data_IF_820662925157
#
_entry.id   IF_820662925157
#
_cell.length_a   1.000
_cell.length_b   1.000
_cell.length_c   1.000
_cell.angle_alpha   90.00
_cell.angle_beta   90.00
_cell.angle_gamma   90.00
#
_symmetry.space_group_name_H-M   'P 1'
#
loop_
_entity.id
_entity.type
_entity.pdbx_description
1 polymer ?
#
# COMPACT_ATOMS: atom_id res chain seq x y z
N UNK A 1 -15.95 14.59 0.14
CA UNK A 1 -17.47 14.84 0.16
C UNK A 1 -18.11 13.57 0.05
N UNK A 2 -18.26 12.42 -0.33
CA UNK A 2 -19.33 11.74 -0.67
C UNK A 2 -19.75 10.47 0.51
N UNK A 3 -18.94 11.00 1.62
CA UNK A 3 -19.44 10.09 3.10
C UNK A 3 -20.84 10.82 3.67
N UNK A 4 -21.19 12.06 3.80
CA UNK A 4 -22.19 12.37 4.21
C UNK A 4 -23.47 11.67 3.54
N UNK A 5 -24.66 10.79 4.78
CA UNK A 5 -25.29 10.05 3.83
C UNK A 5 -26.76 11.85 3.60
N UNK A 6 -26.99 11.76 1.96
CA UNK A 6 -28.07 12.32 1.80
C UNK A 6 -29.49 12.41 2.19
N UNK A 7 -29.77 13.48 2.79
CA UNK A 7 -31.08 13.20 3.92
C UNK A 7 -31.91 14.44 3.84
N UNK A 8 -32.68 14.18 2.31
CA UNK A 8 -33.99 15.09 2.11
C UNK A 8 -34.86 15.42 3.23
N UNK A 9 -34.80 15.06 4.08
CA UNK A 9 -36.13 14.80 5.07
C UNK A 9 -35.67 15.76 6.65
N UNK A 10 -36.79 16.59 7.23
CA UNK A 10 -36.22 17.22 8.14
C UNK A 10 -37.30 16.36 9.43
N UNK A 11 -36.71 17.05 10.58
CA UNK A 11 -37.16 16.06 12.11
C UNK A 11 -38.82 16.55 11.98
N UNK A 12 -40.14 16.22 12.35
CA UNK A 12 -40.76 16.45 12.24
C UNK A 12 -41.82 15.82 13.52
N UNK A 13 -41.92 16.44 14.64
CA UNK A 13 -42.03 15.75 16.24
C UNK A 13 -43.58 15.57 16.18
N UNK A 14 -44.53 15.55 15.46
CA UNK A 14 -45.69 15.01 15.29
C UNK A 14 -45.72 13.77 14.43
N UNK A 15 -44.55 13.34 13.55
CA UNK A 15 -44.73 11.86 12.94
C UNK A 15 -42.88 11.53 13.11
N UNK A 16 -42.43 11.40 14.84
CA UNK A 16 -41.06 10.39 15.23
C UNK A 16 -40.87 9.56 14.11
N UNK A 17 -42.53 8.75 13.88
CA UNK A 17 -42.20 7.13 13.03
C UNK A 17 -41.33 7.54 11.59
N UNK A 18 -41.88 8.37 10.93
CA UNK A 18 -41.20 8.81 9.80
C UNK A 18 -40.06 9.24 9.93
N UNK A 19 -39.60 10.41 10.81
CA UNK A 19 -38.43 11.22 10.96
C UNK A 19 -37.46 10.25 11.39
N UNK A 20 -37.70 9.28 11.96
CA UNK A 20 -36.39 7.94 12.16
C UNK A 20 -36.23 7.19 11.50
N UNK A 21 -37.18 6.67 10.67
CA UNK A 21 -37.27 5.71 9.79
C UNK A 21 -36.61 6.47 8.71
N UNK A 22 -36.23 7.64 8.30
CA UNK A 22 -35.77 7.83 7.21
C UNK A 22 -33.96 8.23 7.20
N UNK A 23 -34.27 8.21 8.75
CA UNK A 23 -32.73 8.76 9.20
C UNK A 23 -32.03 7.30 9.50
N UNK A 24 -32.63 6.08 9.86
CA UNK A 24 -31.87 4.72 9.83
C UNK A 24 -32.03 4.26 8.12
N UNK A 25 -32.42 4.29 7.71
CA UNK A 25 -32.63 4.03 5.96
C UNK A 25 -31.11 4.97 5.21
N UNK A 26 -31.07 6.01 5.43
CA UNK A 26 -30.14 6.90 4.99
C UNK A 26 -28.57 6.48 5.73
N UNK A 27 -28.34 6.34 7.51
CA UNK A 27 -27.45 5.65 8.19
C UNK A 27 -27.15 4.38 7.55
N UNK A 28 -28.24 3.49 7.41
CA UNK A 28 -27.38 1.86 7.26
C UNK A 28 -27.76 2.03 5.45
N UNK A 29 -27.61 2.62 4.70
CA UNK A 29 -27.27 2.69 3.28
C UNK A 29 -25.89 2.86 3.45
N UNK A 30 -25.13 4.00 4.21
CA UNK A 30 -23.73 4.96 3.90
C UNK A 30 -22.74 3.69 4.72
N UNK A 31 -23.24 3.02 5.64
CA UNK A 31 -22.90 1.60 6.24
C UNK A 31 -22.79 0.51 5.99
N UNK A 32 -23.30 0.57 4.72
CA UNK A 32 -23.70 -0.63 4.08
C UNK A 32 -23.26 -0.33 2.50
N UNK A 33 -22.69 0.70 2.56
CA UNK A 33 -21.40 0.86 1.54
C UNK A 33 -20.04 -0.29 1.35
N UNK A 34 -20.37 -1.14 0.48
CA UNK A 34 -19.00 -1.67 0.27
C UNK A 34 -17.79 -0.57 0.16
N UNK A 35 -16.73 -0.38 1.29
CA UNK A 35 -16.06 -0.09 0.61
C UNK A 35 -15.08 -1.16 -0.15
N UNK A 36 -15.11 -0.93 -1.49
CA UNK A 36 -14.11 -0.94 -2.24
C UNK A 36 -12.78 -1.55 -1.92
N UNK A 37 -12.49 -2.65 -2.13
CA UNK A 37 -11.23 -3.19 -1.89
C UNK A 37 -10.03 -2.37 -2.79
N UNK A 38 -9.94 -1.07 -1.94
CA UNK A 38 -8.75 -0.36 -2.65
C UNK A 38 -7.23 -0.25 -2.08
N UNK A 39 -7.39 -1.48 -1.21
CA UNK A 39 -5.93 -2.04 -1.46
C UNK A 39 -5.73 -3.18 -1.37
N UNK A 40 -4.84 -3.78 -2.39
CA UNK A 40 -4.54 -5.15 -3.11
C UNK A 40 -3.64 -5.78 -2.73
N UNK A 41 -3.42 -7.25 -1.92
CA UNK A 41 -1.84 -7.56 -1.53
C UNK A 41 -1.07 -8.11 -2.58
N UNK A 42 0.11 -7.76 -2.87
CA UNK A 42 0.74 -8.29 -3.85
C UNK A 42 1.97 -8.94 -3.50
N UNK A 43 1.52 -10.57 -3.65
CA UNK A 43 2.54 -11.84 -3.17
C UNK A 43 3.58 -11.56 -3.09
N UNK A 44 4.48 -11.39 -2.07
CA UNK A 44 5.54 -11.21 -2.09
C UNK A 44 6.28 -12.75 -2.02
N UNK A 45 7.02 -13.30 -3.03
CA UNK A 45 7.71 -14.36 -3.25
C UNK A 45 9.16 -14.34 -3.18
N UNK A 46 9.78 -15.26 -1.89
CA UNK A 46 11.23 -15.25 -1.81
C UNK A 46 12.35 -16.12 -2.99
N UNK A 47 12.67 -15.52 -3.63
CA UNK A 47 14.06 -16.27 -4.97
C UNK A 47 14.76 -16.08 -4.04
N UNK A 48 16.07 -17.19 -4.54
CA UNK A 48 17.30 -17.37 -4.70
C UNK A 48 17.98 -16.03 -3.98
N UNK A 49 19.19 -16.21 -3.67
CA UNK A 49 19.78 -14.95 -3.26
C UNK A 49 19.03 -14.13 -2.24
N UNK A 50 18.96 -13.74 -2.01
CA UNK A 50 18.09 -12.62 -0.89
C UNK A 50 17.15 -12.03 -1.81
N UNK A 51 16.57 -12.31 -3.00
CA UNK A 51 15.62 -11.63 -4.28
C UNK A 51 14.11 -11.76 -3.26
N UNK A 52 13.32 -10.88 -3.19
CA UNK A 52 12.06 -11.10 -2.95
C UNK A 52 11.39 -10.38 -4.31
N UNK A 53 10.06 -11.09 -4.51
CA UNK A 53 9.66 -11.00 -6.16
C UNK A 53 8.03 -10.75 -5.52
N UNK A 54 7.63 -9.88 -6.04
CA UNK A 54 5.89 -9.66 -6.56
C UNK A 54 5.19 -9.66 -8.05
N UNK A 55 5.09 -10.41 -8.52
CA UNK A 55 4.32 -10.54 -9.21
C UNK A 55 3.18 -9.70 -9.95
N UNK A 56 3.07 -8.58 -10.94
CA UNK A 56 2.55 -7.82 -11.51
C UNK A 56 1.73 -8.03 -12.70
N UNK A 57 0.23 -8.76 -12.53
CA UNK A 57 0.01 -9.47 -13.14
C UNK A 57 -1.22 -8.22 -13.93
N UNK A 58 -1.90 -7.17 -13.37
CA UNK A 58 -2.57 -6.18 -13.67
C UNK A 58 -1.55 -5.15 -14.09
N UNK A 59 -0.76 -4.50 -15.12
CA UNK A 59 0.24 -3.50 -15.22
C UNK A 59 -0.78 -1.96 -15.53
N UNK A 60 -2.25 -2.05 -15.36
CA UNK A 60 -3.26 -0.86 -15.28
C UNK A 60 -2.93 -0.52 -13.49
N UNK A 61 -2.73 -1.00 -12.93
CA UNK A 61 -1.80 -0.81 -11.44
C UNK A 61 -0.77 0.43 -11.36
N UNK A 62 -0.39 0.27 -12.71
CA UNK A 62 1.06 1.57 -12.24
C UNK A 62 0.77 2.56 -12.83
N UNK A 63 -0.48 2.98 -13.77
CA UNK A 63 -1.32 4.23 -13.46
C UNK A 63 -2.37 4.52 -12.61
N UNK A 64 -2.72 3.49 -12.18
CA UNK A 64 -4.13 3.83 -11.11
C UNK A 64 -3.97 3.57 -9.85
N UNK A 65 -2.71 3.34 -9.32
CA UNK A 65 -2.57 3.05 -7.84
C UNK A 65 -1.37 3.29 -7.24
N UNK A 66 -1.36 3.55 -5.90
CA UNK A 66 0.57 3.75 -5.52
C UNK A 66 0.76 2.79 -4.69
N UNK A 67 1.81 2.32 -4.83
CA UNK A 67 2.75 1.12 -4.18
C UNK A 67 3.38 1.42 -3.07
N UNK A 68 2.45 0.72 -1.92
CA UNK A 68 3.07 0.36 -0.48
C UNK A 68 3.78 -0.40 -0.05
N UNK A 69 4.74 -0.67 0.97
CA UNK A 69 5.80 -1.76 1.57
C UNK A 69 5.58 -1.07 3.14
N UNK A 70 4.51 -2.28 3.72
CA UNK A 70 4.75 -2.26 5.45
C UNK A 70 5.83 -3.36 5.84
N UNK A 71 6.59 -3.12 6.57
CA UNK A 71 7.79 -3.13 6.85
C UNK A 71 7.74 -3.88 8.61
N UNK A 72 7.92 -4.71 9.03
CA UNK A 72 8.32 -4.99 10.60
C UNK A 72 9.78 -5.96 10.98
N UNK A 73 10.52 -5.27 12.11
CA UNK A 73 11.93 -6.49 12.17
C UNK A 73 11.69 -6.40 13.78
N UNK A 74 12.86 -6.63 14.34
CA UNK A 74 12.95 -7.22 15.53
C UNK A 74 13.95 -5.96 15.89
N UNK A 75 13.94 -4.88 16.15
CA UNK A 75 14.37 -3.55 16.08
C UNK A 75 13.05 -2.25 16.39
N UNK A 76 13.91 -1.22 17.00
CA UNK A 76 12.36 0.27 17.01
C UNK A 76 12.05 0.60 15.75
N UNK A 77 10.67 1.03 15.26
CA UNK A 77 10.07 1.25 14.33
C UNK A 77 10.84 2.45 14.32
N UNK A 78 11.32 3.46 14.53
CA UNK A 78 11.98 4.42 14.31
C UNK A 78 13.27 4.51 13.69
N UNK A 79 14.25 3.30 14.27
CA UNK A 79 15.55 2.90 13.32
C UNK A 79 14.96 2.00 12.20
N UNK A 80 13.82 1.33 11.93
CA UNK A 80 13.56 0.68 10.72
C UNK A 80 13.03 2.25 9.50
N UNK A 81 12.39 2.96 10.17
CA UNK A 81 11.95 3.76 9.62
C UNK A 81 13.00 4.45 8.56
N UNK A 82 14.12 5.09 9.66
CA UNK A 82 15.61 5.94 8.81
C UNK A 82 16.25 4.85 8.40
N UNK A 83 16.71 3.70 8.32
CA UNK A 83 17.45 2.07 8.19
C UNK A 83 17.17 2.08 7.16
N UNK A 84 15.89 1.43 6.57
CA UNK A 84 15.11 0.01 6.15
C UNK A 84 15.51 0.65 4.51
N UNK A 85 15.07 2.37 4.56
CA UNK A 85 15.10 3.01 3.29
C UNK A 85 16.73 2.96 2.47
N UNK A 86 17.45 3.04 3.14
CA UNK A 86 18.75 3.11 2.75
C UNK A 86 19.75 1.41 2.26
N UNK A 87 18.80 0.75 2.79
CA UNK A 87 19.25 -0.68 2.68
C UNK A 87 18.24 -1.79 1.82
N UNK A 88 17.24 -1.20 2.06
CA UNK A 88 16.45 -1.22 0.77
C UNK A 88 16.55 -1.41 -1.07
N UNK A 89 16.90 -2.14 -1.63
CA UNK A 89 16.62 -2.00 -3.01
C UNK A 89 15.54 -2.45 -3.79
N UNK A 90 14.57 -1.70 -4.68
CA UNK A 90 13.39 -1.75 -4.90
C UNK A 90 13.81 -1.92 -6.61
N UNK A 91 13.50 -2.67 -7.29
CA UNK A 91 12.96 -2.78 -9.35
C UNK A 91 12.78 -3.17 -9.69
N UNK A 92 12.35 -3.28 -11.40
CA UNK A 92 11.95 -4.51 -12.09
C UNK A 92 12.58 -5.79 -11.67
N UNK A 93 11.99 -6.81 -11.75
CA UNK A 93 12.28 -7.73 -11.14
C UNK A 93 13.73 -8.32 -12.50
N UNK A 94 13.78 -7.86 -13.85
CA UNK A 94 14.52 -8.40 -14.57
C UNK A 94 16.03 -7.63 -14.36
N UNK A 95 15.96 -6.57 -13.49
CA UNK A 95 17.13 -5.82 -13.20
C UNK A 95 17.47 -5.47 -11.51
N UNK A 96 16.77 -5.74 -10.75
CA UNK A 96 17.15 -6.42 -9.23
C UNK A 96 18.58 -6.62 -9.26
N UNK A 97 19.08 -7.89 -10.12
CA UNK A 97 20.26 -7.93 -10.11
C UNK A 97 21.74 -7.15 -10.29
N UNK A 98 21.16 -6.61 -11.41
CA UNK A 98 22.53 -5.55 -11.77
C UNK A 98 22.34 -4.13 -10.96
N UNK A 99 21.08 -4.08 -10.17
CA UNK A 99 21.17 -2.78 -9.61
C UNK A 99 22.10 -3.24 -8.12
N UNK A 100 21.75 -4.10 -7.67
CA UNK A 100 23.22 -4.76 -6.50
C UNK A 100 24.28 -4.98 -6.84
N UNK A 101 24.66 -5.78 -7.68
CA UNK A 101 25.79 -5.90 -8.13
C UNK A 101 26.53 -4.71 -8.90
N UNK A 102 26.18 -3.90 -9.17
CA UNK A 102 27.20 -2.49 -9.78
C UNK A 102 26.51 -1.03 -8.80
N UNK A 103 25.94 -1.28 -7.77
CA UNK A 103 25.36 -0.39 -6.90
C UNK A 103 24.46 1.15 -7.29
N UNK A 104 23.47 0.25 -8.35
CA UNK A 104 23.04 1.40 -8.75
C UNK A 104 21.77 1.86 -8.23
N UNK A 105 21.12 3.17 -8.27
CA UNK A 105 20.08 3.60 -7.75
C UNK A 105 18.91 2.52 -8.17
N UNK A 106 17.97 2.16 -6.98
CA UNK A 106 16.86 1.40 -7.81
C UNK A 106 15.53 2.73 -7.33
N UNK A 107 14.21 1.87 -7.90
CA UNK A 107 13.01 2.98 -6.84
C UNK A 107 13.17 3.59 -5.92
N UNK A 108 12.81 4.40 -5.61
CA UNK A 108 13.19 5.64 -4.30
C UNK A 108 11.77 4.93 -3.69
N UNK A 109 12.35 4.58 -1.94
CA UNK A 109 11.58 4.16 -1.58
C UNK A 109 11.44 5.46 0.20
N UNK A 110 10.18 5.88 0.01
CA UNK A 110 9.88 7.27 1.34
C UNK A 110 9.46 6.85 2.99
N UNK A 111 9.39 6.62 3.90
CA UNK A 111 8.79 6.44 4.84
C UNK A 111 6.96 7.62 5.09
N UNK A 112 6.30 6.77 5.14
CA UNK A 112 5.12 7.25 5.46
C UNK A 112 4.79 7.63 7.19
N UNK A 113 4.58 8.54 7.62
CA UNK A 113 4.16 9.15 8.59
C UNK A 113 2.88 8.14 9.68
N UNK A 114 2.03 7.74 8.53
CA UNK A 114 1.32 7.32 9.02
C UNK A 114 0.53 6.02 7.95
N UNK A 115 -0.07 4.94 8.67
CA UNK A 115 -0.32 4.05 7.58
C UNK A 115 -1.84 4.01 7.22
N UNK A 116 -1.88 3.94 5.58
CA UNK A 116 -2.93 4.23 4.64
C UNK A 116 -4.25 3.36 5.19
N UNK A 117 -4.95 4.81 5.14
CA UNK A 117 -6.73 4.00 5.93
C UNK A 117 -7.20 2.84 4.92
N UNK A 118 -6.66 2.65 3.93
CA UNK A 118 -7.15 1.11 2.53
C UNK A 118 -6.61 0.34 3.58
N UNK A 119 -5.70 0.01 3.88
CA UNK A 119 -4.81 -1.04 4.42
C UNK A 119 -4.99 -1.32 5.94
N UNK A 120 -5.51 -2.50 6.68
CA UNK A 120 -5.14 -2.55 7.62
C UNK A 120 -4.53 -2.49 8.61
N UNK A 121 -4.71 -1.34 9.59
CA UNK A 121 -3.51 -0.80 10.90
C UNK A 121 -3.24 -2.25 11.41
N UNK A 122 -1.54 -2.60 11.81
CA UNK A 122 -1.08 -3.51 12.14
C UNK A 122 0.30 -2.62 13.09
N UNK A 123 -0.27 -2.92 14.46
CA UNK A 123 0.41 -2.12 15.41
C UNK A 123 2.14 -3.21 14.95
N UNK A 124 3.40 -2.33 15.46
CA UNK A 124 4.38 -2.34 15.02
C UNK A 124 5.23 -2.66 13.49
N UNK A 125 4.19 -1.83 12.15
CA UNK A 125 4.56 -2.14 11.14
C UNK A 125 5.16 -0.49 11.09
N UNK A 126 6.11 -0.57 10.07
CA UNK A 126 6.24 1.03 9.38
C UNK A 126 6.26 0.53 7.73
N UNK A 127 5.43 2.15 7.55
CA UNK A 127 5.10 1.56 5.97
C UNK A 127 5.79 2.89 5.19
N UNK A 128 5.84 2.21 4.12
CA UNK A 128 6.96 3.38 2.97
C UNK A 128 6.38 3.01 1.60
N UNK A 129 6.27 4.40 1.30
CA UNK A 129 5.47 4.56 -0.11
C UNK A 129 7.06 4.26 -1.40
N UNK A 130 6.55 3.57 -2.32
CA UNK A 130 7.17 3.79 -3.66
C UNK A 130 7.24 4.71 -4.35
N UNK A 131 8.05 5.49 -4.65
CA UNK A 131 8.14 7.04 -5.77
C UNK A 131 8.58 6.39 -7.06
N UNK A 132 7.44 5.78 -7.82
CA UNK A 132 7.90 5.42 -9.48
C UNK A 132 8.35 6.69 -10.42
N UNK A 133 9.41 6.82 -10.87
CA UNK A 133 9.50 8.24 -11.97
C UNK A 133 9.17 7.32 -13.31
N UNK A 134 8.68 8.29 -14.02
CA UNK A 134 7.81 7.73 -15.60
C UNK A 134 9.04 7.07 -16.09
N UNK A 135 10.28 6.94 -15.59
CA UNK A 135 11.35 5.56 -16.32
C UNK A 135 11.05 4.10 -15.41
N UNK A 136 10.57 4.47 -14.19
CA UNK A 136 10.18 3.25 -13.50
C UNK A 136 9.29 2.90 -14.08
N UNK A 137 8.28 3.16 -14.52
CA UNK A 137 7.02 3.21 -14.85
C UNK A 137 7.22 2.35 -16.36
N UNK A 138 7.60 3.15 -17.27
CA UNK A 138 7.96 2.67 -18.21
C UNK A 138 9.44 1.37 -18.09
N UNK A 139 9.80 1.16 -17.63
CA UNK A 139 10.38 -0.54 -17.21
C UNK A 139 9.60 -1.41 -16.45
N UNK A 140 8.67 -0.96 -15.78
CA UNK A 140 7.67 -1.82 -15.12
C UNK A 140 6.44 -2.28 -15.78
N UNK A 141 6.21 -1.31 -16.65
CA UNK A 141 4.84 -1.29 -17.85
C UNK A 141 5.55 -2.89 -18.66
N UNK A 142 6.84 -3.35 -19.09
CA UNK A 142 7.51 -4.15 -19.42
C UNK A 142 8.03 -5.73 -18.84
N UNK A 143 7.91 -5.35 -17.40
CA UNK A 143 8.43 -6.51 -16.04
C UNK A 143 7.62 -7.28 -16.30
N UNK A 144 8.12 -8.56 -15.11
CA UNK A 144 7.06 -9.60 -14.87
C UNK A 144 6.71 -8.80 -13.28
N UNK A 145 7.02 -7.49 -12.92
CA UNK A 145 6.65 -7.31 -11.21
C UNK A 145 7.68 -6.28 -11.05
N UNK A 146 7.47 -6.12 -9.89
CA UNK A 146 8.50 -6.15 -8.55
C UNK A 146 9.44 -7.06 -8.26
N UNK A 147 10.53 -6.09 -7.76
CA UNK A 147 11.56 -7.26 -6.87
C UNK A 147 12.34 -6.46 -6.14
N UNK A 148 12.74 -6.85 -4.75
CA UNK A 148 12.95 -6.31 -3.52
C UNK A 148 14.36 -7.30 -3.34
N UNK A 149 15.56 -6.12 -2.92
CA UNK A 149 16.62 -6.78 -2.24
C UNK A 149 16.77 -5.87 -1.39
N UNK A 150 17.37 -6.72 0.44
CA UNK A 150 17.88 -6.17 1.58
C UNK A 150 19.20 -6.51 1.23
N UNK A 151 19.69 -5.31 1.85
CA UNK A 151 21.50 -5.30 2.32
C UNK A 151 21.64 -4.96 3.41
N UNK A 152 22.19 -5.74 4.58
CA UNK A 152 22.23 -5.30 5.87
C UNK A 152 21.64 -6.92 6.78
N UNK A 153 21.63 -6.38 8.43
CA UNK A 153 21.00 -7.32 9.09
C UNK A 153 20.06 -6.67 9.92
N UNK A 154 18.88 -6.93 9.24
CA UNK A 154 17.31 -6.87 10.13
C UNK A 154 17.04 -8.23 10.63
N UNK A 155 16.87 -8.17 12.13
CA UNK A 155 16.73 -9.30 12.40
C UNK A 155 14.97 -9.45 11.72
N UNK A 156 14.55 -10.64 11.97
CA UNK A 156 13.28 -11.09 11.54
C UNK A 156 11.89 -10.18 10.86
N UNK A 157 12.80 -9.72 9.59
CA UNK A 157 12.30 -9.02 8.61
C UNK A 157 11.22 -9.49 8.07
N UNK A 158 10.18 -9.02 8.10
CA UNK A 158 8.84 -9.39 7.37
C UNK A 158 8.25 -7.99 6.58
N UNK A 159 8.01 -8.21 5.04
CA UNK A 159 7.41 -7.10 4.32
C UNK A 159 6.13 -7.87 3.70
N UNK A 160 5.38 -6.58 3.59
CA UNK A 160 3.89 -6.65 3.07
C UNK A 160 3.80 -5.84 2.07
N UNK A 161 3.43 -6.15 0.35
CA UNK A 161 3.26 -5.42 -0.49
C UNK A 161 1.78 -5.03 -0.77
N UNK A 162 1.59 -3.52 -0.97
CA UNK A 162 0.14 -3.55 -1.43
C UNK A 162 0.20 -2.37 -2.64
N UNK A 163 -0.71 -2.54 -3.61
CA UNK A 163 -1.49 -1.44 -4.67
C UNK A 163 -2.63 -1.21 -3.84
N UNK A 164 -2.41 0.61 -3.38
CA UNK A 164 -3.77 0.87 -3.56
C UNK A 164 -4.00 2.09 -4.32
N UNK A 165 -4.97 1.30 -4.82
CA UNK A 165 -6.48 2.55 -5.73
C UNK A 165 -6.35 3.83 -5.71
N UNK A 166 -6.37 4.70 -6.05
CA UNK A 166 -6.14 6.19 -6.08
C UNK A 166 -7.86 6.33 -6.04
#
# INVERSE_FOLDING_TARGET
>A
DSKRPRLDSRYQHSDQGASFRKLMEAIRQVLSMVLEQHAIELVLQARQYGIIVSPLHDHKLLGSASFVLAASANCDSEELRHRLPAHLKVGPVERIRQLVNLHLPGIKVKPLPVAPRQIAFHTNKTYFILELSSEDLAQLERSGGFAFHVSGEFAELELKFWAIRN
#
